data_IF_681274023817
#
_entry.id   IF_681274023817
#
_cell.length_a   1.000
_cell.length_b   1.000
_cell.length_c   1.000
_cell.angle_alpha   90.00
_cell.angle_beta   90.00
_cell.angle_gamma   90.00
#
_symmetry.space_group_name_H-M   'P 1'
#
loop_
_entity.id
_entity.type
_entity.pdbx_description
1 polymer ?
#
# COMPACT_ATOMS: atom_id res chain seq x y z
N UNK A 1 -16.48 2.93 16.66
CA UNK A 1 -15.98 3.02 15.40
C UNK A 1 -14.45 2.00 16.12
N UNK A 2 -14.57 0.59 15.64
CA UNK A 2 -13.81 0.38 15.45
C UNK A 2 -11.98 0.55 14.60
N UNK A 3 -11.17 0.81 14.52
CA UNK A 3 -9.69 0.80 14.18
C UNK A 3 -9.03 -0.17 13.60
N UNK A 4 -8.43 0.03 12.68
CA UNK A 4 -7.61 -0.94 12.25
C UNK A 4 -6.39 -0.37 11.42
N UNK A 5 -5.01 -0.67 12.26
CA UNK A 5 -3.79 -0.16 11.49
C UNK A 5 -3.00 -0.97 10.93
N UNK A 6 -2.57 -0.98 9.91
CA UNK A 6 -1.68 -1.79 9.06
C UNK A 6 -0.17 -0.70 8.94
N UNK A 7 0.85 -1.94 9.12
CA UNK A 7 2.27 -1.51 8.91
C UNK A 7 2.66 -2.43 7.45
N UNK A 8 3.04 -1.50 6.61
CA UNK A 8 3.55 -2.88 5.09
C UNK A 8 5.21 -1.87 5.07
N UNK A 9 5.97 -3.14 5.26
CA UNK A 9 7.56 -2.82 5.11
C UNK A 9 8.24 -3.22 3.98
N UNK A 10 7.42 -4.44 3.36
CA UNK A 10 7.98 -5.36 2.29
C UNK A 10 7.17 -4.82 1.01
N UNK A 11 8.17 -5.07 -0.14
CA UNK A 11 7.71 -4.44 -1.42
C UNK A 11 6.88 -5.61 -2.24
N UNK A 12 7.24 -6.80 -1.39
CA UNK A 12 6.43 -7.74 -2.25
C UNK A 12 4.71 -7.68 -2.74
N UNK A 13 4.64 -9.05 -3.84
CA UNK A 13 3.63 -7.76 -4.25
C UNK A 13 2.26 -8.77 -3.50
N UNK A 14 2.60 -10.08 -2.80
CA UNK A 14 1.27 -11.06 -2.24
C UNK A 14 1.30 -10.14 -0.85
N UNK A 15 2.27 -10.12 -0.27
CA UNK A 15 1.85 -8.86 1.10
C UNK A 15 1.53 -7.54 1.46
N UNK A 16 1.29 -6.68 0.16
CA UNK A 16 0.70 -5.58 -0.53
C UNK A 16 -0.64 -6.09 -0.73
N UNK A 17 -0.60 -6.95 -1.60
CA UNK A 17 -2.07 -7.47 -1.87
C UNK A 17 -2.77 -7.24 -0.88
N UNK A 18 -2.21 -8.27 -0.10
CA UNK A 18 -3.00 -9.01 1.38
C UNK A 18 -3.29 -7.49 2.36
N UNK A 19 -2.22 -7.12 2.41
CA UNK A 19 -2.93 -5.61 3.04
C UNK A 19 -3.58 -4.73 2.76
N UNK A 20 -4.09 -4.78 0.94
CA UNK A 20 -5.36 -3.55 0.10
C UNK A 20 -6.56 -4.75 0.37
N UNK A 21 -6.48 -5.69 0.30
CA UNK A 21 -7.49 -6.67 0.66
C UNK A 21 -8.17 -6.45 2.52
N UNK A 22 -7.10 -6.54 3.45
CA UNK A 22 -7.72 -6.15 4.92
C UNK A 22 -8.33 -4.63 4.51
N UNK A 23 -7.64 -3.99 3.97
CA UNK A 23 -8.16 -2.48 4.73
C UNK A 23 -9.19 -2.28 3.38
N UNK A 24 -9.96 -2.81 2.72
CA UNK A 24 -10.88 -2.89 1.91
C UNK A 24 -12.06 -3.57 2.65
N UNK A 25 -11.41 -4.33 3.02
CA UNK A 25 -12.22 -5.15 4.31
C UNK A 25 -13.18 -4.64 5.38
N UNK A 26 -11.74 -3.87 6.24
CA UNK A 26 -11.51 -3.08 7.22
C UNK A 26 -13.11 -1.66 6.81
N UNK A 27 -12.87 -1.26 5.48
CA UNK A 27 -14.16 -0.12 5.36
C UNK A 27 -14.92 -0.71 5.26
N UNK A 28 -15.36 -2.21 4.99
CA UNK A 28 -16.34 -2.71 4.57
C UNK A 28 -17.62 -2.63 5.67
N UNK A 29 -16.78 -3.13 6.59
CA UNK A 29 -16.84 -3.23 8.40
C UNK A 29 -16.99 -1.67 8.96
N UNK A 30 -17.38 -0.64 8.22
CA UNK A 30 -17.28 0.72 8.84
C UNK A 30 -16.24 1.08 9.21
N UNK A 31 -15.33 0.36 9.71
CA UNK A 31 -14.27 0.61 10.68
C UNK A 31 -13.57 2.00 10.03
N UNK A 32 -12.57 2.38 10.76
CA UNK A 32 -11.45 3.52 10.48
C UNK A 32 -10.04 2.35 10.16
N UNK A 33 -9.52 2.82 8.91
CA UNK A 33 -8.87 2.00 8.64
C UNK A 33 -7.01 3.34 8.44
N UNK A 34 -6.30 3.07 9.17
CA UNK A 34 -4.77 3.82 8.97
C UNK A 34 -3.75 2.50 8.52
N UNK A 35 -3.14 3.12 7.56
CA UNK A 35 -1.99 2.48 6.48
C UNK A 35 -1.07 2.96 6.28
N UNK A 36 -0.04 2.46 7.04
CA UNK A 36 1.36 2.76 7.54
C UNK A 36 2.46 2.06 6.12
N UNK A 37 3.06 2.82 5.75
CA UNK A 37 3.80 1.81 4.54
C UNK A 37 5.36 2.95 4.71
N UNK A 38 6.58 1.68 5.50
CA UNK A 38 7.80 2.05 5.27
C UNK A 38 9.00 1.31 4.59
N UNK A 39 10.38 1.75 4.72
CA UNK A 39 11.10 0.87 3.73
C UNK A 39 10.77 0.40 2.72
N UNK A 40 11.19 0.16 1.95
CA UNK A 40 11.20 -0.95 0.26
C UNK A 40 9.58 -0.55 -0.33
N UNK A 41 8.37 -0.56 1.22
CA UNK A 41 7.13 -0.58 0.28
C UNK A 41 7.11 1.26 -0.17
N UNK A 42 7.42 2.09 0.53
CA UNK A 42 6.78 3.20 -0.02
C UNK A 42 7.21 3.47 -1.53
N UNK A 43 7.68 2.71 -2.36
CA UNK A 43 8.18 2.82 -3.89
C UNK A 43 7.01 2.63 -4.58
N UNK A 44 5.90 1.29 -3.94
CA UNK A 44 4.32 1.04 -4.08
C UNK A 44 3.86 2.54 -4.38
N UNK A 45 4.11 3.39 -3.85
CA UNK A 45 3.20 4.57 -3.61
C UNK A 45 3.35 5.93 -4.17
N UNK A 46 4.30 5.61 -5.38
CA UNK A 46 4.27 6.89 -6.10
C UNK A 46 3.99 6.75 -7.58
N UNK A 47 3.93 7.74 -8.41
CA UNK A 47 3.00 8.01 -9.16
C UNK A 47 3.84 6.76 -10.40
N UNK A 48 4.71 6.27 -10.56
CA UNK A 48 5.33 5.75 -11.33
C UNK A 48 5.03 4.40 -11.41
N UNK A 49 5.18 4.03 -9.83
CA UNK A 49 4.62 2.60 -9.93
C UNK A 49 3.21 2.15 -9.50
N UNK A 50 2.68 3.11 -9.21
CA UNK A 50 1.00 3.05 -9.21
C UNK A 50 0.89 1.79 -8.04
N UNK A 51 0.97 1.40 -7.00
CA UNK A 51 0.88 0.08 -6.27
C UNK A 51 1.36 -1.72 -7.21
N UNK A 52 2.08 -0.94 -8.28
CA UNK A 52 2.78 -2.42 -9.21
C UNK A 52 4.52 -2.08 -9.04
N UNK A 53 4.86 -3.37 -7.86
CA UNK A 53 6.20 -3.30 -8.52
C UNK A 53 6.80 -4.04 -9.63
N UNK A 54 7.95 -2.91 -10.74
CA UNK A 54 8.49 -3.49 -11.56
C UNK A 54 9.30 -4.50 -11.17
N UNK A 55 8.88 -5.81 -11.45
CA UNK A 55 9.91 -6.68 -11.97
C UNK A 55 10.83 -6.31 -12.98
N UNK A 56 11.82 -6.68 -12.90
CA UNK A 56 12.45 -6.72 -14.21
C UNK A 56 13.01 -7.83 -15.04
N UNK A 57 11.66 -7.66 -16.30
CA UNK A 57 11.67 -8.98 -17.04
C UNK A 57 11.49 -8.07 -18.23
N UNK A 58 12.29 -9.28 -19.11
CA UNK A 58 12.31 -8.97 -20.69
C UNK A 58 10.66 -8.76 -21.41
N UNK A 59 10.15 -7.91 -22.36
CA UNK A 59 8.88 -7.52 -22.92
C UNK A 59 7.85 -8.57 -22.93
N UNK A 60 8.39 -9.73 -23.05
CA UNK A 60 8.02 -10.86 -23.66
C UNK A 60 7.54 -11.88 -22.29
N UNK A 61 8.15 -11.69 -21.07
CA UNK A 61 7.93 -12.19 -19.83
C UNK A 61 7.29 -11.63 -19.13
N UNK A 62 6.90 -10.30 -19.39
CA UNK A 62 5.92 -9.38 -18.94
C UNK A 62 4.48 -9.44 -19.21
N UNK A 63 4.88 -9.89 -20.94
CA UNK A 63 3.13 -9.94 -21.15
C UNK A 63 2.50 -11.27 -20.98
N UNK A 64 3.32 -12.42 -20.96
CA UNK A 64 2.95 -13.33 -20.74
C UNK A 64 2.32 -13.42 -19.07
N UNK A 65 2.82 -13.41 -18.28
CA UNK A 65 2.74 -13.28 -16.27
C UNK A 65 1.26 -11.98 -16.64
N UNK A 66 1.55 -10.98 -17.38
CA UNK A 66 0.32 -10.22 -17.90
C UNK A 66 -1.16 -10.78 -17.85
N UNK A 67 -0.73 -11.40 -18.96
CA UNK A 67 -1.75 -12.67 -19.74
C UNK A 67 -2.20 -13.30 -18.97
N UNK A 68 -1.49 -14.31 -17.87
CA UNK A 68 -1.66 -15.32 -17.11
C UNK A 68 -2.66 -14.82 -15.77
N UNK A 69 -2.09 -13.15 -15.25
CA UNK A 69 -2.79 -12.60 -14.28
C UNK A 69 -4.59 -12.54 -15.04
N UNK A 70 -4.33 -11.74 -15.86
CA UNK A 70 -5.38 -11.56 -16.59
C UNK A 70 -6.73 -13.08 -16.42
N UNK A 71 -6.04 -13.88 -17.07
CA UNK A 71 -6.77 -15.29 -16.98
C UNK A 71 -6.99 -15.91 -16.33
N UNK A 72 -6.21 -15.59 -14.43
CA UNK A 72 -6.62 -16.24 -13.39
C UNK A 72 -7.44 -15.32 -12.30
N UNK A 73 -7.99 -14.32 -13.06
CA UNK A 73 -8.67 -13.37 -12.73
C UNK A 73 -7.91 -12.60 -11.27
N UNK A 74 -6.84 -12.12 -11.02
CA UNK A 74 -5.91 -11.59 -9.93
C UNK A 74 -6.22 -9.99 -10.05
N UNK A 75 -6.91 -9.52 -9.14
CA UNK A 75 -7.24 -8.29 -8.84
C UNK A 75 -5.80 -7.51 -9.51
N UNK A 76 -6.19 -6.13 -10.52
CA UNK A 76 -5.19 -5.35 -9.99
C UNK A 76 -5.06 -4.28 -9.10
N UNK A 77 -3.62 -4.22 -8.58
CA UNK A 77 -3.42 -3.77 -7.18
C UNK A 77 -3.51 -2.58 -7.35
N UNK A 78 -3.59 -2.10 -8.44
CA UNK A 78 -3.44 -0.24 -9.08
C UNK A 78 -5.12 0.08 -8.96
N UNK A 79 -5.84 -0.79 -9.03
CA UNK A 79 -7.28 -0.50 -8.86
C UNK A 79 -7.17 -0.56 -7.76
N UNK A 80 -6.94 -1.27 -7.10
CA UNK A 80 -7.84 -1.91 -5.49
C UNK A 80 -6.95 -0.44 -4.42
N UNK A 81 -5.84 -0.15 -4.77
CA UNK A 81 -5.28 0.93 -4.54
C UNK A 81 -5.94 2.49 -4.28
N UNK A 82 -6.29 2.41 -5.76
CA UNK A 82 -6.88 3.69 -6.13
C UNK A 82 -8.12 3.09 -5.55
N UNK A 83 -9.49 2.44 -5.28
CA UNK A 83 -10.59 2.05 -4.61
C UNK A 83 -10.74 2.09 -2.86
N UNK A 84 -9.35 1.47 -2.70
CA UNK A 84 -9.33 1.95 -1.06
C UNK A 84 -9.03 3.26 -0.72
N UNK A 85 -8.22 4.07 -1.32
CA UNK A 85 -8.24 5.88 -1.47
C UNK A 85 -9.57 6.71 -1.34
N UNK A 86 -10.24 6.11 -2.38
CA UNK A 86 -11.90 6.31 -2.67
C UNK A 86 -13.00 6.35 -1.38
N UNK A 87 -12.55 4.73 -0.59
CA UNK A 87 -13.28 4.90 0.05
C UNK A 87 -13.02 4.63 1.84
N UNK A 88 -11.76 5.90 1.40
CA UNK A 88 -11.53 6.58 2.76
C UNK A 88 -10.55 5.91 3.89
N UNK A 89 -9.73 4.95 3.13
CA UNK A 89 -8.35 4.90 3.94
C UNK A 89 -7.12 6.00 3.78
N UNK A 90 -6.38 5.45 4.87
CA UNK A 90 -5.30 6.79 5.42
C UNK A 90 -4.55 6.33 5.02
N UNK A 91 -3.60 6.16 3.94
CA UNK A 91 -2.30 5.80 3.47
C UNK A 91 -1.31 7.19 4.18
N UNK A 92 -0.43 6.47 4.28
CA UNK A 92 0.57 7.36 5.10
C UNK A 92 2.01 6.70 5.08
N UNK A 93 2.70 7.18 4.04
CA UNK A 93 4.45 7.16 3.88
C UNK A 93 5.64 7.62 4.61
N UNK A 94 6.34 6.97 5.20
CA UNK A 94 7.13 7.11 5.94
C UNK A 94 8.28 8.23 5.78
N UNK A 95 8.87 8.81 5.60
CA UNK A 95 9.28 10.48 5.28
C UNK A 95 10.71 9.55 5.30
N UNK A 96 11.36 8.85 6.59
CA UNK A 96 12.73 8.83 6.35
C UNK A 96 13.24 7.38 5.43
N UNK A 97 11.78 6.47 4.85
CA UNK A 97 12.19 5.38 3.72
C UNK A 97 11.91 6.33 2.10
N UNK A 98 11.41 7.38 2.48
CA UNK A 98 11.37 8.67 1.13
C UNK A 98 13.22 8.62 0.97
N UNK A 99 13.57 9.28 1.65
CA UNK A 99 14.80 9.88 1.72
C UNK A 99 15.52 8.77 1.30
N UNK A 100 15.71 7.49 2.17
CA UNK A 100 16.66 6.78 2.03
C UNK A 100 16.20 6.08 0.66
N UNK A 101 14.97 6.18 -0.45
CA UNK A 101 15.13 5.66 -1.28
C UNK A 101 15.56 6.45 -2.90
N UNK A 102 15.48 7.90 -2.07
CA UNK A 102 15.58 8.50 -2.80
C UNK A 102 14.39 9.54 -3.82
N UNK A 103 13.20 9.47 -2.84
CA UNK A 103 12.05 9.52 -3.49
C UNK A 103 11.72 11.06 -3.01
N UNK A 104 11.23 11.97 -3.61
CA UNK A 104 10.71 12.51 -3.03
C UNK A 104 9.22 12.82 -2.66
N UNK A 105 8.92 13.70 -2.09
CA UNK A 105 7.41 13.55 -1.21
C UNK A 105 6.53 14.08 -2.99
N UNK A 106 6.97 15.26 -3.81
CA UNK A 106 6.47 15.38 -4.90
C UNK A 106 6.28 13.96 -6.06
N UNK A 107 6.63 12.98 -5.65
CA UNK A 107 6.56 11.46 -6.63
C UNK A 107 5.64 10.77 -6.01
N UNK A 108 4.60 11.04 -5.13
CA UNK A 108 4.30 9.96 -4.53
C UNK A 108 2.80 10.24 -4.82
N UNK A 109 1.47 9.19 -5.20
CA UNK A 109 0.30 9.71 -5.67
C UNK A 109 -0.46 10.59 -5.00
N UNK A 110 -1.46 10.96 -5.21
CA UNK A 110 -2.66 12.18 -4.65
C UNK A 110 -3.20 11.36 -3.59
N UNK A 111 -3.63 11.84 -2.36
CA UNK A 111 -3.58 11.47 -1.23
C UNK A 111 -2.95 10.45 -0.43
N UNK A 112 -2.30 10.33 -0.76
CA UNK A 112 -1.19 9.82 0.15
C UNK A 112 -0.31 10.63 0.97
N UNK A 113 -0.12 10.50 2.46
CA UNK A 113 0.12 11.21 3.15
C UNK A 113 1.73 11.15 3.89
N UNK A 114 2.24 12.07 4.23
CA UNK A 114 3.58 11.99 4.91
C UNK A 114 3.71 11.37 6.58
N UNK A 115 4.39 10.90 7.31
CA UNK A 115 3.97 10.59 8.33
C UNK A 115 5.92 9.59 8.60
N UNK A 116 5.73 9.43 10.02
CA UNK A 116 7.06 8.78 10.95
C UNK A 116 6.65 8.02 11.58
N UNK A 117 7.18 7.28 12.16
CA UNK A 117 7.21 6.19 13.30
C UNK A 117 6.66 6.42 14.41
N UNK A 118 6.24 7.58 14.76
CA UNK A 118 5.67 7.94 16.18
C UNK A 118 4.11 8.15 15.91
N UNK A 119 3.92 8.61 15.19
CA UNK A 119 2.50 8.58 14.12
C UNK A 119 1.98 7.12 14.42
N UNK A 120 2.63 6.65 13.71
CA UNK A 120 2.40 4.85 13.71
C UNK A 120 2.39 4.59 14.71
N UNK A 121 2.96 4.74 15.84
CA UNK A 121 2.64 3.94 17.26
C UNK A 121 1.61 4.50 17.62
N UNK A 122 0.94 5.92 18.04
CA UNK A 122 0.16 6.56 18.50
C UNK A 122 -1.18 6.07 17.95
N UNK A 123 -1.44 5.87 16.43
CA UNK A 123 -2.21 5.20 16.15
C UNK A 123 -2.54 3.78 16.33
N UNK A 124 -1.39 2.97 16.46
CA UNK A 124 -2.03 1.61 16.64
C UNK A 124 -1.71 1.55 18.54
N UNK A 125 -1.30 2.10 19.51
CA UNK A 125 -1.70 2.43 20.63
C UNK A 125 -3.73 2.49 20.91
N UNK A 126 -4.15 3.35 20.06
CA UNK A 126 -5.55 3.54 20.13
C UNK A 126 -6.20 2.47 18.94
N UNK A 127 -5.81 1.36 18.35
CA UNK A 127 -6.27 0.70 17.17
C UNK A 127 -6.77 -0.72 17.96
N UNK A 128 -7.90 -1.08 17.45
CA UNK A 128 -8.41 -2.50 17.41
C UNK A 128 -7.61 -3.86 17.62
N UNK A 129 -7.28 -3.51 16.10
CA UNK A 129 -6.79 -4.69 15.59
C UNK A 129 -5.07 -3.88 14.53
N UNK A 130 -4.22 -4.75 15.24
CA UNK A 130 -2.75 -4.32 14.56
C UNK A 130 -2.01 -4.96 13.43
N UNK A 131 -2.14 -4.76 12.16
CA UNK A 131 -1.38 -5.67 11.11
C UNK A 131 -0.15 -5.56 11.13
N UNK A 132 0.93 -6.06 11.15
CA UNK A 132 2.42 -6.17 10.44
C UNK A 132 2.74 -6.84 9.07
N UNK A 133 3.18 -6.20 8.12
CA UNK A 133 3.34 -7.36 7.02
C UNK A 133 4.73 -6.63 6.20
#
# INVERSE_FOLDING_TARGET
MPKLTILLADNSMDKFYHGLVLAIGGKALDWEVKFFVTSQAVVLFTREYKGKSKMKMGALSRFFVTWQMRKLKIPDTTKMLEDALKEGVDFYVDEAGLKLAGIQSSDLMDGVKLSGSISFLQEAKSSDVVVTL
#
